data_IF_212743334300
#
_entry.id   IF_212743334300
#
_cell.length_a   1.000
_cell.length_b   1.000
_cell.length_c   1.000
_cell.angle_alpha   90.00
_cell.angle_beta   90.00
_cell.angle_gamma   90.00
#
_symmetry.space_group_name_H-M   'P 1'
#
loop_
_entity.id
_entity.type
_entity.pdbx_description
1 polymer ?
#
# COMPACT_ATOMS: atom_id res chain seq x y z
N UNK A 1 -24.59 -22.73 -21.51
CA UNK A 1 -24.10 -21.91 -20.31
C UNK A 1 -22.74 -22.61 -19.81
N UNK A 2 -21.98 -23.95 -19.86
CA UNK A 2 -20.77 -23.84 -19.10
C UNK A 2 -19.49 -23.14 -20.36
N UNK A 3 -19.47 -23.43 -21.24
CA UNK A 3 -18.38 -21.92 -22.27
C UNK A 3 -18.55 -20.93 -21.46
N UNK A 4 -19.62 -20.08 -21.22
CA UNK A 4 -19.16 -18.65 -20.98
C UNK A 4 -18.59 -18.67 -19.46
N UNK A 5 -18.61 -19.32 -18.59
CA UNK A 5 -18.20 -18.82 -16.90
C UNK A 5 -16.42 -19.40 -17.28
N UNK A 6 -16.02 -19.67 -18.37
CA UNK A 6 -14.67 -20.48 -18.34
C UNK A 6 -13.52 -19.07 -18.66
N UNK A 7 -14.48 -18.18 -19.21
CA UNK A 7 -13.99 -16.93 -20.28
C UNK A 7 -14.03 -15.85 -19.21
N UNK A 8 -14.72 -15.58 -18.44
CA UNK A 8 -14.43 -14.72 -17.06
C UNK A 8 -13.49 -14.86 -16.00
N UNK A 9 -12.73 -16.33 -15.79
CA UNK A 9 -12.20 -16.41 -14.70
C UNK A 9 -10.68 -16.06 -15.15
N UNK A 10 -10.06 -16.24 -16.63
CA UNK A 10 -9.21 -15.66 -16.46
C UNK A 10 -8.71 -14.38 -16.92
N UNK A 11 -9.94 -13.51 -16.55
CA UNK A 11 -9.38 -11.60 -17.30
C UNK A 11 -9.66 -11.05 -15.73
N UNK A 12 -9.80 -11.43 -14.87
CA UNK A 12 -9.51 -10.97 -13.59
C UNK A 12 -8.55 -11.27 -12.77
N UNK A 13 -7.66 -12.10 -13.56
CA UNK A 13 -6.27 -12.50 -12.76
C UNK A 13 -5.36 -11.15 -12.83
N UNK A 14 -5.02 -11.00 -14.58
CA UNK A 14 -4.61 -9.81 -15.45
C UNK A 14 -4.49 -8.54 -14.63
N UNK A 15 -5.46 -7.90 -13.78
CA UNK A 15 -4.88 -6.77 -13.24
C UNK A 15 -3.84 -6.87 -11.49
N UNK A 16 -4.64 -7.83 -11.05
CA UNK A 16 -3.58 -8.00 -9.82
C UNK A 16 -2.70 -8.63 -10.13
N UNK A 17 -2.22 -8.64 -11.36
CA UNK A 17 -0.59 -8.96 -11.84
C UNK A 17 0.09 -7.93 -12.07
N UNK A 18 -0.46 -7.46 -13.05
CA UNK A 18 -0.16 -5.67 -13.35
C UNK A 18 0.52 -5.00 -11.91
N UNK A 19 -0.40 -5.12 -11.20
CA UNK A 19 -0.25 -4.34 -10.13
C UNK A 19 0.99 -4.54 -9.32
N UNK A 20 1.05 -5.83 -9.57
CA UNK A 20 2.36 -6.46 -8.85
C UNK A 20 3.65 -5.97 -9.22
N UNK A 21 3.64 -5.67 -10.80
CA UNK A 21 4.50 -5.20 -11.90
C UNK A 21 5.11 -3.80 -12.20
N UNK A 22 3.85 -2.95 -11.15
CA UNK A 22 4.38 -1.66 -11.34
C UNK A 22 5.13 -1.32 -9.52
N UNK A 23 4.99 -2.56 -9.23
CA UNK A 23 6.00 -2.85 -8.27
C UNK A 23 7.35 -3.08 -8.23
N UNK A 24 8.01 -1.78 -9.57
CA UNK A 24 9.47 -1.77 -9.76
C UNK A 24 10.00 -2.09 -8.97
N UNK A 25 11.54 -2.26 -8.64
CA UNK A 25 12.42 -2.18 -7.98
C UNK A 25 12.36 -1.38 -7.31
N UNK A 26 11.75 -0.52 -5.99
CA UNK A 26 12.13 0.42 -5.19
C UNK A 26 13.83 0.62 -5.07
N UNK A 27 14.27 1.68 -5.22
CA UNK A 27 15.55 2.12 -5.08
C UNK A 27 15.85 1.29 -3.48
N UNK A 28 16.55 0.42 -3.68
CA UNK A 28 17.29 -0.41 -2.20
C UNK A 28 17.92 1.29 -1.95
N UNK A 29 17.23 1.88 -0.85
CA UNK A 29 18.03 3.15 -0.38
C UNK A 29 18.59 2.24 0.76
N UNK A 30 18.49 1.23 1.14
CA UNK A 30 18.93 0.19 2.28
C UNK A 30 20.16 -0.51 2.08
N UNK A 31 20.49 -0.72 1.15
CA UNK A 31 21.63 -1.48 0.31
C UNK A 31 22.96 -0.82 0.92
N UNK A 32 22.50 0.25 0.69
CA UNK A 32 24.44 0.58 0.61
C UNK A 32 25.03 0.83 1.77
N UNK A 33 24.74 0.45 3.23
CA UNK A 33 25.09 0.03 4.52
C UNK A 33 25.83 -0.66 5.07
N UNK A 34 26.10 -1.90 3.71
CA UNK A 34 26.37 -2.99 4.04
C UNK A 34 27.90 -3.24 2.67
N UNK A 35 29.37 -2.67 2.67
CA UNK A 35 30.41 -3.24 2.72
C UNK A 35 30.72 -4.42 3.16
N UNK A 36 30.69 -5.64 2.81
CA UNK A 36 31.60 -6.37 3.47
C UNK A 36 33.30 -6.16 3.08
N UNK A 37 34.09 -5.22 4.12
CA UNK A 37 35.55 -5.29 4.09
C UNK A 37 36.18 -6.92 4.40
N UNK A 38 36.37 -7.91 3.22
CA UNK A 38 37.04 -9.16 3.49
C UNK A 38 38.49 -9.10 3.26
N UNK A 39 38.92 -8.91 4.23
CA UNK A 39 40.21 -9.85 3.91
C UNK A 39 41.31 -9.72 5.81
N UNK A 40 41.09 -10.41 5.83
CA UNK A 40 42.61 -11.32 6.64
C UNK A 40 42.88 -12.88 6.80
N UNK A 41 43.02 -13.43 6.16
CA UNK A 41 42.82 -14.83 6.14
C UNK A 41 44.03 -15.73 6.67
N UNK A 42 44.37 -15.91 7.89
CA UNK A 42 46.20 -15.95 8.34
C UNK A 42 45.77 -17.75 9.34
N UNK A 43 46.60 -18.31 8.56
CA UNK A 43 46.35 -20.09 8.91
C UNK A 43 47.20 -20.09 10.25
N UNK A 44 46.75 -21.30 11.26
CA UNK A 44 47.48 -21.99 11.88
C UNK A 44 47.31 -21.80 13.33
N UNK A 45 47.47 -22.60 14.48
CA UNK A 45 47.55 -23.97 14.83
C UNK A 45 46.26 -24.78 15.76
N UNK A 46 45.82 -25.65 15.91
CA UNK A 46 45.13 -26.40 17.09
C UNK A 46 45.17 -26.06 18.45
N UNK A 47 44.65 -25.47 18.73
CA UNK A 47 44.49 -24.91 20.07
C UNK A 47 43.20 -25.14 20.84
N UNK A 48 42.88 -26.13 22.09
CA UNK A 48 41.71 -25.89 22.68
C UNK A 48 41.02 -24.61 23.12
N UNK A 49 39.94 -25.39 22.46
CA UNK A 49 38.79 -24.09 22.57
C UNK A 49 38.48 -23.26 23.67
N UNK A 50 39.32 -22.19 24.35
CA UNK A 50 38.48 -21.19 24.82
C UNK A 50 37.07 -21.36 25.39
N UNK A 51 36.07 -21.36 26.15
CA UNK A 51 34.86 -21.48 26.48
C UNK A 51 34.67 -20.11 26.74
N UNK A 52 34.90 -19.43 25.47
CA UNK A 52 34.89 -17.92 25.45
C UNK A 52 33.07 -17.72 24.99
N UNK A 53 32.66 -16.89 26.78
CA UNK A 53 31.81 -16.30 26.56
C UNK A 53 31.70 -15.26 25.31
N UNK A 54 30.51 -16.25 24.66
CA UNK A 54 30.71 -14.50 23.49
C UNK A 54 30.21 -13.05 24.09
N UNK A 55 30.92 -11.87 23.70
CA UNK A 55 30.94 -11.04 24.58
C UNK A 55 28.92 -10.32 24.28
N UNK A 56 28.21 -10.32 25.24
CA UNK A 56 27.12 -10.19 24.77
C UNK A 56 27.04 -8.31 24.72
N UNK A 57 27.43 -8.27 24.09
CA UNK A 57 27.36 -7.04 23.40
C UNK A 57 25.65 -6.65 23.49
N UNK A 58 25.52 -5.27 23.54
CA UNK A 58 23.94 -5.01 22.45
C UNK A 58 23.96 -5.33 20.99
N UNK A 59 22.78 -5.79 21.05
CA UNK A 59 22.49 -5.64 19.25
C UNK A 59 22.90 -4.47 18.93
N UNK A 60 23.32 -4.38 17.22
CA UNK A 60 23.41 -2.68 16.89
C UNK A 60 22.01 -2.23 17.45
N UNK A 61 21.92 -1.07 17.76
CA UNK A 61 20.59 -0.16 17.42
C UNK A 61 19.94 -0.40 16.32
N UNK A 62 18.97 -1.05 15.55
CA UNK A 62 18.76 -0.82 14.28
C UNK A 62 18.00 1.04 14.06
N UNK A 63 17.90 0.87 13.31
CA UNK A 63 17.60 2.14 12.48
C UNK A 63 16.50 2.71 12.72
N UNK A 64 16.58 4.02 13.70
CA UNK A 64 14.97 4.77 14.21
C UNK A 64 13.92 4.19 13.48
N UNK A 65 12.93 4.23 14.35
CA UNK A 65 11.45 4.08 13.18
C UNK A 65 11.45 5.47 12.67
N UNK A 66 10.62 5.60 11.61
CA UNK A 66 10.27 6.99 10.87
C UNK A 66 9.03 7.46 11.86
N UNK A 67 9.04 8.94 11.99
CA UNK A 67 7.93 9.44 12.51
C UNK A 67 6.88 9.46 11.68
N UNK A 68 5.20 9.18 12.81
CA UNK A 68 4.03 8.64 11.98
C UNK A 68 4.02 9.91 10.85
N UNK A 69 4.34 10.85 10.58
CA UNK A 69 3.90 11.70 9.49
C UNK A 69 4.03 11.30 8.26
N UNK A 70 5.51 10.99 8.63
CA UNK A 70 6.66 10.42 7.26
C UNK A 70 6.54 9.22 6.60
N UNK A 71 6.13 8.13 7.92
CA UNK A 71 5.28 6.88 7.45
C UNK A 71 4.19 7.01 6.47
N UNK A 72 3.31 8.12 7.28
CA UNK A 72 2.01 8.36 6.78
C UNK A 72 2.21 8.89 5.12
N UNK A 73 2.65 9.38 4.89
CA UNK A 73 3.05 9.97 3.38
C UNK A 73 3.78 9.39 2.46
N UNK A 74 4.90 8.13 3.32
CA UNK A 74 5.24 7.01 1.89
C UNK A 74 3.89 6.04 1.81
N UNK A 75 3.22 5.71 2.48
CA UNK A 75 2.18 4.90 2.69
C UNK A 75 1.11 5.56 1.67
N UNK A 76 0.99 6.77 1.62
CA UNK A 76 0.30 7.47 1.06
C UNK A 76 0.61 7.72 -1.04
N UNK A 77 1.68 7.99 -0.76
CA UNK A 77 2.49 7.46 -2.17
C UNK A 77 2.07 6.54 -2.68
N UNK A 78 2.45 5.32 -1.99
CA UNK A 78 2.40 4.16 -2.55
C UNK A 78 0.76 3.69 -3.24
N UNK A 79 0.15 3.90 -2.08
CA UNK A 79 -1.12 3.97 -2.15
C UNK A 79 -1.76 4.48 -3.48
N UNK A 80 -1.39 5.82 -3.77
CA UNK A 80 -2.06 6.44 -4.70
C UNK A 80 -1.30 6.26 -5.87
N UNK A 81 -0.44 5.65 -5.59
CA UNK A 81 0.24 5.11 -7.38
C UNK A 81 -0.04 4.04 -8.00
N UNK A 82 -0.15 2.90 -7.15
CA UNK A 82 -1.00 1.64 -7.27
C UNK A 82 -2.84 2.72 -7.95
N UNK A 83 -3.66 3.37 -6.92
CA UNK A 83 -4.83 3.40 -7.40
C UNK A 83 -5.18 4.54 -8.65
N UNK A 84 -4.75 5.47 -8.62
CA UNK A 84 -4.21 5.91 -9.89
C UNK A 84 -4.53 5.87 -10.93
N UNK A 85 -2.89 4.18 -10.90
CA UNK A 85 -2.76 3.56 -12.37
C UNK A 85 -4.38 2.81 -12.54
N UNK A 86 -4.67 2.23 -11.81
CA UNK A 86 -5.91 1.60 -11.56
C UNK A 86 -7.21 2.30 -12.50
N UNK A 87 -7.27 3.42 -11.69
CA UNK A 87 -8.40 4.21 -12.20
C UNK A 87 -8.23 5.00 -13.78
N UNK A 88 -6.73 4.62 -14.16
CA UNK A 88 -6.52 5.37 -15.60
C UNK A 88 -7.17 3.92 -16.63
N UNK A 89 -6.81 3.05 -15.99
CA UNK A 89 -7.24 1.63 -16.66
C UNK A 89 -8.58 1.37 -16.62
N UNK A 90 -9.26 1.72 -15.71
CA UNK A 90 -10.59 1.78 -15.57
C UNK A 90 -11.52 2.70 -16.33
N UNK A 91 -11.05 3.90 -16.07
CA UNK A 91 -11.57 4.96 -17.20
C UNK A 91 -11.50 4.54 -18.50
N UNK A 92 -10.48 4.62 -18.98
CA UNK A 92 -10.14 4.15 -20.63
C UNK A 92 -11.01 2.91 -20.72
N UNK A 93 -11.14 2.01 -19.81
CA UNK A 93 -11.90 0.45 -19.90
C UNK A 93 -13.91 1.11 -20.54
N UNK A 94 -14.41 1.93 -19.15
CA UNK A 94 -15.66 2.28 -19.41
C UNK A 94 -15.84 3.71 -20.05
N UNK A 95 -15.38 4.73 -20.58
CA UNK A 95 -15.76 5.73 -20.89
C UNK A 95 -15.15 6.46 -22.06
N UNK A 96 -14.05 5.87 -22.68
CA UNK A 96 -13.70 6.38 -23.92
C UNK A 96 -13.33 7.74 -24.01
N UNK A 97 -13.65 8.88 -22.72
CA UNK A 97 -14.19 10.06 -22.73
C UNK A 97 -13.22 11.44 -23.54
N UNK A 98 -13.68 12.27 -23.66
CA UNK A 98 -13.09 13.48 -24.33
C UNK A 98 -12.05 14.15 -23.34
N UNK A 99 -11.08 14.73 -23.48
CA UNK A 99 -9.85 15.44 -22.85
C UNK A 99 -10.27 16.14 -21.77
N UNK A 100 -11.23 17.12 -21.60
CA UNK A 100 -11.36 18.13 -20.65
C UNK A 100 -11.93 17.58 -19.61
N UNK A 101 -12.88 17.17 -19.56
CA UNK A 101 -13.83 16.99 -18.31
C UNK A 101 -12.91 16.12 -17.59
N UNK A 102 -12.59 15.08 -18.62
CA UNK A 102 -11.30 13.79 -17.79
C UNK A 102 -10.21 14.74 -16.73
N UNK A 103 -9.56 15.58 -17.58
CA UNK A 103 -8.40 16.17 -16.91
C UNK A 103 -9.47 16.66 -15.25
N UNK A 104 -10.39 17.25 -15.26
CA UNK A 104 -10.43 18.59 -14.17
C UNK A 104 -10.68 17.19 -13.10
N UNK A 105 -11.90 16.08 -13.29
CA UNK A 105 -12.15 15.01 -12.56
C UNK A 105 -10.83 14.44 -12.13
N UNK A 106 -9.85 13.72 -12.47
CA UNK A 106 -8.45 13.19 -12.71
C UNK A 106 -7.85 14.02 -11.17
N UNK A 107 -7.55 15.00 -11.43
CA UNK A 107 -7.05 16.18 -10.23
C UNK A 107 -8.22 16.34 -9.54
N UNK A 108 -9.18 16.75 -9.09
CA UNK A 108 -10.14 16.80 -8.11
C UNK A 108 -9.45 15.21 -7.58
N UNK A 109 -10.28 13.69 -7.86
CA UNK A 109 -10.19 12.64 -7.35
C UNK A 109 -8.23 12.52 -6.45
N UNK A 110 -7.40 12.74 -7.57
CA UNK A 110 -6.23 11.96 -7.32
C UNK A 110 -5.98 13.16 -5.41
N UNK A 111 -6.50 14.82 -6.12
CA UNK A 111 -5.87 15.21 -4.60
C UNK A 111 -6.67 14.79 -3.41
N UNK A 112 -7.87 14.92 -3.52
CA UNK A 112 -9.02 14.64 -2.26
C UNK A 112 -8.86 13.03 -1.92
N UNK A 113 -8.16 11.69 -2.87
CA UNK A 113 -7.78 10.09 -2.54
C UNK A 113 -6.95 10.36 -1.95
N UNK A 114 -5.40 11.35 -2.39
CA UNK A 114 -4.15 11.21 -1.44
C UNK A 114 -4.66 12.20 0.23
N UNK A 115 -5.49 13.86 0.02
CA UNK A 115 -5.80 13.73 0.98
C UNK A 115 -6.28 12.79 2.45
N UNK A 116 -7.38 12.64 2.00
CA UNK A 116 -8.25 11.41 2.42
C UNK A 116 -7.64 10.25 2.98
N UNK A 117 -7.28 9.98 2.21
CA UNK A 117 -5.85 8.38 2.76
C UNK A 117 -5.19 8.80 4.21
N UNK A 118 -4.21 9.94 3.39
CA UNK A 118 -3.26 10.67 4.69
C UNK A 118 -3.82 10.97 5.59
N UNK A 119 -4.83 11.37 5.63
CA UNK A 119 -5.74 12.00 6.65
C UNK A 119 -6.28 10.61 7.90
N UNK A 120 -7.19 9.90 7.19
CA UNK A 120 -7.24 8.60 7.31
C UNK A 120 -6.39 7.94 8.08
N UNK A 121 -5.08 7.38 7.10
CA UNK A 121 -4.28 6.86 8.00
C UNK A 121 -3.17 7.54 9.05
N UNK A 122 -2.94 9.10 9.32
CA UNK A 122 -2.91 9.77 10.16
C UNK A 122 -2.95 9.52 11.37
N UNK A 123 -4.75 9.42 11.08
CA UNK A 123 -5.73 9.30 12.48
C UNK A 123 -5.37 8.00 13.07
N UNK A 124 -5.74 7.38 11.98
CA UNK A 124 -5.77 6.08 12.48
C UNK A 124 -4.45 5.25 13.07
N UNK A 125 -3.41 5.97 12.89
CA UNK A 125 -1.95 6.01 13.87
C UNK A 125 -2.09 6.55 14.63
N UNK A 126 -2.86 7.66 15.16
CA UNK A 126 -2.54 8.33 15.94
C UNK A 126 -4.23 7.86 17.31
N UNK A 127 -4.84 7.41 16.83
CA UNK A 127 -6.23 6.69 17.53
C UNK A 127 -6.53 5.39 17.48
N UNK A 128 -5.86 4.25 16.79
CA UNK A 128 -5.80 3.52 16.59
C UNK A 128 -5.16 2.33 17.67
N UNK A 129 -5.50 1.41 17.53
CA UNK A 129 -4.79 0.47 18.51
C UNK A 129 -3.18 0.68 18.24
N UNK A 130 -1.99 0.38 18.93
CA UNK A 130 -0.65 0.09 18.35
C UNK A 130 -0.50 -0.78 18.01
N UNK A 131 0.52 -1.01 17.11
CA UNK A 131 0.77 -1.72 15.86
C UNK A 131 1.47 -2.88 16.24
N UNK A 132 1.65 -3.16 17.47
CA UNK A 132 2.12 -4.74 18.08
C UNK A 132 0.52 -5.50 18.40
N UNK A 133 -0.37 -4.37 18.90
CA UNK A 133 -2.12 -5.23 18.97
C UNK A 133 -2.95 -5.13 17.25
N UNK A 134 -2.24 -4.65 16.52
CA UNK A 134 -3.12 -5.23 15.06
C UNK A 134 -3.23 -6.31 14.77
N UNK A 135 -4.11 -6.69 14.83
CA UNK A 135 -4.86 -8.17 14.34
C UNK A 135 -5.54 -7.64 12.78
N UNK A 136 -5.39 -9.74 12.14
CA UNK A 136 -6.81 -9.20 10.85
C UNK A 136 -7.87 -8.46 11.00
N UNK A 137 -8.87 -8.67 12.38
CA UNK A 137 -9.50 -8.30 13.12
C UNK A 137 -9.84 -6.77 13.03
N UNK A 138 -8.19 -6.02 13.40
CA UNK A 138 -8.08 -4.66 13.43
C UNK A 138 -8.15 -4.10 12.10
N UNK A 139 -7.38 -4.92 11.14
CA UNK A 139 -7.03 -4.64 9.54
C UNK A 139 -8.69 -4.73 8.76
N UNK A 140 -9.78 -5.54 9.12
CA UNK A 140 -10.77 -5.96 8.90
C UNK A 140 -11.08 -4.45 9.14
N UNK A 141 -11.50 -3.96 10.21
CA UNK A 141 -12.72 -2.69 11.12
C UNK A 141 -11.77 -1.43 10.05
N UNK A 142 -10.49 -1.11 10.31
CA UNK A 142 -9.63 -0.53 9.48
C UNK A 142 -10.39 -0.53 8.18
N UNK A 143 -10.53 -0.91 7.01
CA UNK A 143 -10.99 -1.25 5.75
C UNK A 143 -12.28 -1.16 5.60
N UNK A 144 -12.79 -1.34 6.68
CA UNK A 144 -14.62 -1.00 6.43
C UNK A 144 -14.88 0.40 7.16
N UNK A 145 -14.67 0.86 7.87
CA UNK A 145 -13.68 2.33 7.99
C UNK A 145 -13.14 3.16 7.04
N UNK A 146 -12.24 2.80 6.64
CA UNK A 146 -11.79 3.63 5.20
C UNK A 146 -12.69 3.11 4.08
N UNK A 147 -13.12 2.28 3.93
CA UNK A 147 -14.71 2.08 2.64
C UNK A 147 -15.83 3.00 2.95
N UNK A 148 -15.88 2.98 4.49
CA UNK A 148 -17.07 3.93 4.21
C UNK A 148 -16.92 5.28 4.02
N UNK A 149 -16.04 6.18 4.34
CA UNK A 149 -15.38 7.72 4.21
C UNK A 149 -15.23 7.64 2.85
N UNK A 150 -14.42 6.61 1.79
CA UNK A 150 -13.38 7.02 0.83
C UNK A 150 -15.32 6.28 -0.18
N UNK A 151 -15.80 5.73 0.29
CA UNK A 151 -17.25 5.62 -0.88
C UNK A 151 -18.42 6.76 -0.18
N UNK A 152 -17.83 7.73 0.79
CA UNK A 152 -18.86 9.04 0.42
C UNK A 152 -17.86 10.04 -0.34
N UNK A 153 -16.89 9.98 -0.33
CA UNK A 153 -16.01 11.10 -1.33
C UNK A 153 -16.29 10.59 -2.69
N UNK A 154 -16.27 9.32 -3.44
CA UNK A 154 -16.42 8.93 -4.34
C UNK A 154 -17.57 8.93 -4.81
N UNK A 155 -18.84 8.99 -3.94
CA UNK A 155 -20.45 9.25 -4.10
C UNK A 155 -20.31 11.24 -4.62
N UNK A 156 -19.96 11.80 -3.50
CA UNK A 156 -19.52 13.39 -3.49
C UNK A 156 -19.46 13.73 -5.06
N UNK A 157 -17.66 13.23 -5.59
CA UNK A 157 -17.07 13.22 -6.67
C UNK A 157 -18.33 12.96 -8.15
N UNK A 158 -18.36 11.51 -7.86
CA UNK A 158 -19.36 11.09 -9.09
C UNK A 158 -20.77 11.85 -9.23
N UNK A 159 -21.28 12.02 -8.00
CA UNK A 159 -22.64 13.27 -8.10
C UNK A 159 -22.69 14.61 -8.67
N UNK A 160 -20.78 15.17 -8.56
CA UNK A 160 -20.46 16.55 -9.10
C UNK A 160 -19.84 16.59 -10.20
N UNK A 161 -19.18 15.58 -10.94
CA UNK A 161 -19.01 15.40 -12.34
C UNK A 161 -20.04 14.36 -13.07
N UNK A 162 -20.42 13.67 -12.52
CA UNK A 162 -21.77 12.95 -13.43
C UNK A 162 -22.85 13.86 -13.35
N UNK A 163 -23.75 14.56 -12.40
CA UNK A 163 -24.94 14.88 -12.49
C UNK A 163 -25.97 14.09 -11.80
N UNK A 164 -25.78 13.11 -11.55
CA UNK A 164 -26.62 12.75 -10.52
C UNK A 164 -26.26 11.74 -9.67
N UNK A 165 -27.39 10.93 -8.45
CA UNK A 165 -27.26 10.17 -7.86
C UNK A 165 -26.66 8.45 -8.42
N UNK A 166 -27.41 7.83 -9.47
CA UNK A 166 -27.40 6.87 -10.38
C UNK A 166 -25.99 6.63 -11.15
N UNK A 167 -25.31 8.11 -11.40
CA UNK A 167 -24.00 8.04 -11.85
C UNK A 167 -22.71 7.89 -10.62
N UNK A 168 -23.54 8.39 -9.73
CA UNK A 168 -22.52 8.76 -8.28
C UNK A 168 -22.64 7.39 -7.44
N UNK A 169 -23.79 6.77 -7.92
CA UNK A 169 -23.80 5.20 -7.11
C UNK A 169 -23.18 3.80 -7.66
N UNK A 170 -23.59 4.23 -9.33
CA UNK A 170 -22.50 3.53 -10.20
C UNK A 170 -21.25 3.47 -9.76
N UNK A 171 -20.40 4.89 -9.96
CA UNK A 171 -18.83 4.85 -9.59
C UNK A 171 -18.70 4.28 -8.25
N UNK A 172 -19.47 4.70 -7.01
CA UNK A 172 -19.13 4.25 -5.58
C UNK A 172 -19.02 2.60 -5.83
N UNK A 173 -19.91 1.76 -6.64
CA UNK A 173 -20.33 0.36 -6.72
C UNK A 173 -18.84 -0.31 -7.72
N UNK A 174 -18.49 0.93 -8.70
CA UNK A 174 -17.07 0.01 -9.87
C UNK A 174 -16.08 -0.12 -8.94
N UNK A 175 -15.81 0.99 -8.35
CA UNK A 175 -14.55 1.26 -7.39
C UNK A 175 -14.27 0.72 -5.94
N UNK A 176 -15.48 -0.16 -5.72
CA UNK A 176 -15.36 -0.87 -4.43
C UNK A 176 -14.48 -1.93 -4.14
N UNK A 177 -14.79 -2.77 -4.89
CA UNK A 177 -13.69 -4.01 -5.48
C UNK A 177 -11.93 -3.75 -5.42
N UNK A 178 -11.88 -3.21 -6.67
CA UNK A 178 -10.82 -2.51 -6.78
C UNK A 178 -9.82 -1.87 -5.68
N UNK A 179 -10.69 -0.81 -5.28
CA UNK A 179 -10.23 -0.01 -4.28
C UNK A 179 -9.93 -0.98 -2.74
N UNK A 180 -10.93 -1.65 -2.19
CA UNK A 180 -10.63 -2.63 -1.63
C UNK A 180 -9.20 -3.29 -1.40
N UNK A 181 -9.02 -3.89 -2.32
CA UNK A 181 -7.83 -4.89 -3.09
C UNK A 181 -6.70 -3.94 -2.98
N UNK A 182 -6.72 -3.16 -3.30
CA UNK A 182 -5.44 -1.85 -3.55
C UNK A 182 -5.39 -1.24 -1.94
N UNK A 183 -6.50 -0.90 -1.34
CA UNK A 183 -6.21 -0.87 0.16
C UNK A 183 -5.38 -1.83 1.01
N UNK A 184 -6.25 -3.24 1.17
CA UNK A 184 -6.02 -3.89 1.89
C UNK A 184 -4.04 -4.66 1.41
N UNK A 185 -4.06 -4.71 0.21
CA UNK A 185 -2.86 -4.91 -0.43
C UNK A 185 -1.73 -4.07 0.37
N UNK A 186 -2.26 -2.54 0.08
CA UNK A 186 -1.40 -1.69 0.47
C UNK A 186 -0.95 -1.88 2.04
N UNK A 187 -1.77 -2.37 2.70
CA UNK A 187 -1.65 -2.37 4.41
C UNK A 187 -1.12 -3.62 4.47
N UNK A 188 -1.40 -4.77 3.72
CA UNK A 188 -0.63 -5.94 4.25
C UNK A 188 1.24 -6.03 3.54
N UNK A 189 1.30 -5.22 2.72
CA UNK A 189 2.68 -4.80 2.15
C UNK A 189 3.40 -3.74 3.15
N UNK A 190 2.93 -2.87 4.22
CA UNK A 190 3.51 -2.09 4.52
C UNK A 190 3.82 -2.79 6.42
N UNK A 191 2.55 -3.98 6.45
CA UNK A 191 2.92 -4.58 7.43
C UNK A 191 4.32 -5.65 7.26
N UNK A 192 4.12 -6.67 6.11
CA UNK A 192 5.05 -7.36 5.47
C UNK A 192 6.97 -6.40 5.98
N UNK A 193 6.96 -5.16 5.60
CA UNK A 193 8.02 -4.50 5.12
C UNK A 193 8.77 -3.61 6.55
N UNK A 194 7.42 -3.90 7.52
CA UNK A 194 8.09 -2.74 8.83
C UNK A 194 9.21 -4.08 9.44
N UNK A 195 10.28 -2.68 9.64
CA UNK A 195 11.43 -3.32 10.55
C UNK A 195 11.00 -3.65 11.78
N UNK A 196 10.86 -5.31 12.25
CA UNK A 196 10.45 -5.35 13.56
C UNK A 196 11.19 -4.54 14.82
N UNK A 197 9.81 -3.83 15.24
CA UNK A 197 10.11 -3.36 16.54
C UNK A 197 10.52 -3.76 17.49
N UNK A 198 11.36 -4.81 18.08
CA UNK A 198 11.78 -5.03 19.16
C UNK A 198 11.36 -3.95 20.53
N UNK A 199 10.75 -4.77 21.34
CA UNK A 199 9.77 -4.41 22.39
C UNK A 199 11.11 -3.45 23.36
#
# INVERSE_FOLDING_TARGET
MIRVLRLVSRRWLAPLTLGLMLLGPMPTLAQQAASPGTAANTLAPDSPAPDGLAPDGPAPDGPAPLPVWQRTLYKTITYQAVANASDLVLFDLLIGGGTVVTAGFFTANAVSAAALYYGFEYAWQTLGPPLDQTTERTLLEKTILYRAVNSGRNFALGYTFGGGAGIATAFVAANFITDTAIFVTNEYVWDILRPQQTP
#
